data_IF_132636000333
#
_entry.id   IF_132636000333
#
_cell.length_a   1.000
_cell.length_b   1.000
_cell.length_c   1.000
_cell.angle_alpha   90.00
_cell.angle_beta   90.00
_cell.angle_gamma   90.00
#
_symmetry.space_group_name_H-M   'P 1'
#
loop_
_entity.id
_entity.type
_entity.pdbx_description
1 polymer ?
#
# COMPACT_ATOMS: atom_id res chain seq x y z
N UNK A 1 -1.86 -27.90 -12.44
CA UNK A 1 -2.02 -26.91 -13.39
C UNK A 1 -3.66 -26.11 -12.95
N UNK A 2 -3.88 -24.87 -13.03
CA UNK A 2 -5.14 -24.21 -12.41
C UNK A 2 -5.79 -23.56 -14.25
N UNK A 3 -6.82 -24.14 -13.90
CA UNK A 3 -7.77 -23.45 -15.13
C UNK A 3 -8.86 -22.44 -15.03
N UNK A 4 -8.95 -21.63 -15.69
CA UNK A 4 -10.25 -20.60 -15.71
C UNK A 4 -11.47 -22.01 -15.62
N UNK A 5 -12.54 -20.63 -15.13
CA UNK A 5 -14.19 -21.37 -15.45
C UNK A 5 -14.67 -21.99 -15.90
N UNK A 6 -13.71 -22.27 -17.70
CA UNK A 6 -14.33 -22.55 -19.03
C UNK A 6 -13.17 -23.70 -19.17
N UNK A 7 -12.56 -24.32 -18.18
CA UNK A 7 -11.87 -25.29 -18.79
C UNK A 7 -10.53 -24.76 -19.65
N UNK A 8 -10.32 -23.91 -19.93
CA UNK A 8 -8.88 -23.44 -20.68
C UNK A 8 -7.67 -23.16 -19.60
N UNK A 9 -6.57 -23.58 -20.44
CA UNK A 9 -5.19 -23.29 -19.81
C UNK A 9 -5.59 -21.73 -19.49
N UNK A 10 -4.71 -21.29 -17.94
CA UNK A 10 -4.07 -20.08 -17.65
C UNK A 10 -3.09 -19.48 -18.78
N UNK A 11 -3.63 -18.71 -19.72
CA UNK A 11 -2.39 -17.97 -20.58
C UNK A 11 -1.72 -16.59 -19.91
N UNK A 12 -0.82 -16.51 -19.99
CA UNK A 12 -0.05 -15.53 -19.89
C UNK A 12 -0.64 -14.24 -19.81
N UNK A 13 -1.48 -14.10 -20.71
CA UNK A 13 -2.72 -12.85 -21.50
C UNK A 13 -3.37 -12.70 -20.19
N UNK A 14 -3.76 -14.07 -20.31
CA UNK A 14 -4.95 -13.85 -18.70
C UNK A 14 -4.60 -13.67 -17.28
N UNK A 15 -3.04 -13.94 -17.07
CA UNK A 15 -2.55 -13.59 -15.68
C UNK A 15 -2.10 -12.09 -15.85
N UNK A 16 -1.73 -11.26 -17.35
CA UNK A 16 -1.75 -9.84 -17.43
C UNK A 16 -2.81 -9.27 -17.85
N UNK A 17 -4.33 -9.82 -17.16
CA UNK A 17 -5.70 -8.98 -17.69
C UNK A 17 -5.35 -7.51 -16.41
N UNK A 18 -5.80 -6.69 -16.74
CA UNK A 18 -6.07 -5.13 -16.19
C UNK A 18 -6.60 -5.34 -14.52
N UNK A 19 -7.53 -6.74 -14.91
CA UNK A 19 -8.20 -6.78 -13.30
C UNK A 19 -7.32 -7.22 -12.37
N UNK A 20 -6.72 -7.97 -12.68
CA UNK A 20 -6.02 -9.19 -12.08
C UNK A 20 -4.99 -8.89 -11.51
N UNK A 21 -4.22 -7.41 -12.28
CA UNK A 21 -2.97 -6.75 -11.80
C UNK A 21 -3.14 -5.93 -10.75
N UNK A 22 -4.71 -5.42 -10.86
CA UNK A 22 -5.22 -4.74 -9.63
C UNK A 22 -5.40 -5.31 -8.09
N UNK A 23 -6.19 -6.35 -8.33
CA UNK A 23 -6.61 -7.49 -7.56
C UNK A 23 -5.24 -8.09 -6.87
N UNK A 24 -4.40 -8.28 -7.82
CA UNK A 24 -2.59 -8.66 -7.19
C UNK A 24 -2.06 -7.44 -6.26
N UNK A 25 -2.55 -6.46 -7.15
CA UNK A 25 -2.03 -4.94 -5.81
C UNK A 25 -2.23 -5.16 -4.65
N UNK A 26 -3.47 -4.67 -4.85
CA UNK A 26 -4.88 -4.92 -4.04
C UNK A 26 -4.12 -6.13 -2.88
N UNK A 27 -4.91 -7.37 -3.32
CA UNK A 27 -3.97 -8.33 -2.48
C UNK A 27 -2.61 -8.03 -1.23
N UNK A 28 -1.39 -8.16 -2.23
CA UNK A 28 0.02 -7.75 -2.30
C UNK A 28 -0.33 -6.63 -1.03
N UNK A 29 -0.65 -5.04 -0.85
CA UNK A 29 -1.01 -4.45 0.06
C UNK A 29 -1.67 -4.57 1.12
N UNK A 30 -2.61 -5.20 1.09
CA UNK A 30 -3.50 -5.94 2.28
C UNK A 30 -2.86 -6.93 3.24
N UNK A 31 -2.22 -7.64 2.50
CA UNK A 31 -1.04 -8.76 3.30
C UNK A 31 -0.57 -8.19 3.56
N UNK A 32 0.40 -7.49 3.10
CA UNK A 32 1.58 -6.49 3.84
C UNK A 32 1.33 -5.86 4.69
N UNK A 33 0.39 -5.16 4.89
CA UNK A 33 0.10 -4.05 5.73
C UNK A 33 -0.42 -4.76 6.91
N UNK A 34 -1.48 -5.74 6.82
CA UNK A 34 -1.95 -6.96 8.01
C UNK A 34 -1.19 -7.39 8.51
N UNK A 35 -0.01 -7.49 7.72
CA UNK A 35 1.40 -8.57 8.49
C UNK A 35 2.17 -7.50 9.05
N UNK A 36 2.47 -6.37 8.84
CA UNK A 36 3.51 -5.34 8.93
C UNK A 36 2.76 -4.58 10.29
N UNK A 37 1.31 -4.30 10.41
CA UNK A 37 0.58 -4.00 11.19
C UNK A 37 0.66 -4.54 12.51
N UNK A 38 0.17 -5.99 12.40
CA UNK A 38 0.24 -6.69 13.50
C UNK A 38 1.63 -7.07 14.24
N UNK A 39 2.88 -7.16 13.18
CA UNK A 39 3.64 -7.35 13.57
C UNK A 39 4.68 -6.09 14.57
N UNK A 40 4.46 -4.79 13.69
CA UNK A 40 4.76 -3.61 14.45
C UNK A 40 3.73 -3.56 16.03
N UNK A 41 2.62 -3.54 15.76
CA UNK A 41 1.96 -3.40 16.95
C UNK A 41 2.35 -4.49 18.37
N UNK A 42 2.15 -5.39 18.04
CA UNK A 42 3.01 -6.87 19.33
C UNK A 42 4.40 -6.31 19.34
N UNK A 43 5.17 -6.27 18.29
CA UNK A 43 6.55 -5.91 18.65
C UNK A 43 6.98 -4.11 18.62
N UNK A 44 6.59 -3.65 19.30
CA UNK A 44 7.06 -2.12 19.12
C UNK A 44 8.58 -1.75 19.39
N UNK A 45 9.38 -2.37 19.73
CA UNK A 45 10.89 -2.83 19.96
C UNK A 45 11.56 -2.37 18.64
N UNK A 46 10.68 -2.60 17.52
CA UNK A 46 11.22 -2.24 16.18
C UNK A 46 10.95 -1.00 16.28
N UNK A 47 10.50 0.17 16.78
CA UNK A 47 10.84 1.38 16.99
C UNK A 47 12.35 1.70 16.53
N UNK A 48 13.34 1.00 17.64
CA UNK A 48 14.31 1.54 17.68
C UNK A 48 15.32 1.56 16.02
N UNK A 49 14.44 0.50 15.06
CA UNK A 49 15.21 0.17 13.76
C UNK A 49 14.56 1.50 12.91
N UNK A 50 13.24 1.97 13.01
CA UNK A 50 12.81 3.35 12.31
C UNK A 50 13.35 4.25 13.00
N UNK A 51 13.26 4.51 13.77
CA UNK A 51 13.67 6.07 15.07
C UNK A 51 15.24 5.66 15.81
N UNK A 52 16.10 6.86 15.38
CA UNK A 52 16.96 7.21 16.03
C UNK A 52 16.41 7.88 17.55
N UNK A 53 16.75 7.22 18.50
CA UNK A 53 15.73 7.75 20.01
C UNK A 53 17.44 7.93 21.21
N UNK A 54 17.61 9.22 21.54
CA UNK A 54 18.61 9.81 22.61
C UNK A 54 18.74 9.19 24.12
N UNK A 55 17.66 9.26 24.27
CA UNK A 55 17.25 8.60 25.50
C UNK A 55 15.70 7.74 25.96
N UNK A 56 15.06 7.00 26.91
CA UNK A 56 14.56 6.35 27.27
C UNK A 56 13.18 7.13 27.18
N UNK A 57 13.13 8.30 27.12
CA UNK A 57 11.77 9.17 27.14
C UNK A 57 11.11 9.22 25.72
N UNK A 58 12.50 9.53 24.74
CA UNK A 58 11.95 9.33 23.14
C UNK A 58 11.62 8.23 22.89
N UNK A 59 12.42 7.46 23.55
CA UNK A 59 12.39 5.30 23.21
C UNK A 59 11.10 5.11 23.76
N UNK A 60 9.98 5.63 24.30
CA UNK A 60 9.10 5.29 24.74
C UNK A 60 7.72 6.11 24.01
N UNK A 61 8.32 7.25 23.87
CA UNK A 61 7.30 7.66 22.38
C UNK A 61 6.91 7.60 21.02
N UNK A 62 8.75 6.89 20.78
CA UNK A 62 8.37 6.03 19.24
C UNK A 62 8.18 4.49 19.45
N UNK A 63 8.30 4.12 20.60
CA UNK A 63 7.33 2.95 20.63
C UNK A 63 5.32 3.22 20.38
N UNK A 64 5.27 4.22 21.34
CA UNK A 64 3.51 4.52 21.02
C UNK A 64 3.38 4.49 19.85
N UNK A 65 4.10 5.58 19.18
CA UNK A 65 3.41 5.97 17.65
C UNK A 65 3.66 4.99 16.62
N UNK A 66 4.46 4.03 17.00
CA UNK A 66 4.98 2.87 16.10
C UNK A 66 3.10 1.90 16.08
N UNK A 67 2.66 1.95 17.32
CA UNK A 67 1.65 1.11 18.16
C UNK A 67 0.25 1.40 17.09
N UNK A 68 0.41 2.59 17.20
CA UNK A 68 -0.74 3.80 16.52
C UNK A 68 -0.94 3.65 15.18
N UNK A 69 0.58 4.15 14.64
CA UNK A 69 0.53 4.07 13.31
C UNK A 69 0.94 2.41 12.26
N UNK A 70 0.76 1.16 13.55
CA UNK A 70 0.99 -0.48 13.09
C UNK A 70 -0.84 -0.46 12.90
N UNK A 71 -1.33 0.12 14.07
CA UNK A 71 -3.08 -0.42 13.92
C UNK A 71 -3.54 0.10 12.78
N UNK A 72 -3.21 1.67 12.51
CA UNK A 72 -3.90 2.14 11.20
C UNK A 72 -3.65 1.63 9.72
N UNK A 73 -2.16 1.19 9.80
CA UNK A 73 -1.39 -0.03 8.90
C UNK A 73 -2.18 -1.31 8.68
N UNK A 74 -2.58 -1.98 9.93
CA UNK A 74 -3.57 -2.97 10.08
C UNK A 74 -4.84 -2.71 9.73
N UNK A 75 -5.99 -1.64 10.03
CA UNK A 75 -6.61 -1.44 9.54
C UNK A 75 -7.19 -1.01 8.10
N UNK A 76 -6.11 0.05 6.87
CA UNK A 76 -5.49 0.03 6.08
C UNK A 76 -5.56 -1.59 5.47
N UNK A 77 -4.52 -2.13 6.12
CA UNK A 77 -5.00 -4.00 5.40
C UNK A 77 -6.19 -4.82 5.17
N UNK A 78 -6.83 -4.20 6.29
CA UNK A 78 -8.57 -4.87 6.19
C UNK A 78 -9.35 -4.33 5.19
N UNK A 79 -9.37 -3.07 5.33
CA UNK A 79 -9.88 -2.10 4.09
C UNK A 79 -10.18 -2.32 2.77
N UNK A 80 -8.52 -2.76 2.41
CA UNK A 80 -8.22 -2.77 1.09
C UNK A 80 -8.54 -4.27 0.63
N UNK A 81 -8.51 -4.92 1.67
CA UNK A 81 -8.86 -6.67 1.51
C UNK A 81 -10.48 -6.52 0.97
N UNK A 82 -10.86 -5.77 1.78
CA UNK A 82 -12.31 -5.77 1.48
C UNK A 82 -13.06 -5.20 0.09
N UNK A 83 -12.03 -3.96 -0.02
CA UNK A 83 -12.32 -3.47 -1.77
C UNK A 83 -11.76 -4.19 -3.17
N UNK A 84 -11.44 -5.54 -2.40
CA UNK A 84 -10.96 -6.26 -3.45
C UNK A 84 -12.15 -6.80 -4.07
N UNK A 85 -13.30 -7.19 -3.09
CA UNK A 85 -14.62 -7.83 -3.51
C UNK A 85 -15.24 -6.71 -4.53
N UNK A 86 -15.54 -5.33 -4.47
CA UNK A 86 -16.31 -4.45 -4.76
C UNK A 86 -16.03 -4.53 -6.50
N UNK A 87 -16.84 -4.53 -6.88
CA UNK A 87 -17.10 -4.69 -8.74
C UNK A 87 -17.48 -3.34 -9.13
N UNK A 88 -16.77 -2.02 -8.50
CA UNK A 88 -16.62 -0.76 -8.65
C UNK A 88 -15.42 0.01 -9.19
N UNK A 89 -15.21 0.68 -10.23
CA UNK A 89 -13.89 1.23 -10.69
C UNK A 89 -13.67 2.26 -9.94
N UNK A 90 -14.67 3.09 -10.20
CA UNK A 90 -14.47 4.36 -9.69
C UNK A 90 -13.67 4.39 -8.16
N UNK A 91 -14.94 3.23 -7.29
CA UNK A 91 -14.10 3.18 -5.81
C UNK A 91 -13.16 2.84 -6.12
N UNK A 92 -12.34 1.58 -6.53
CA UNK A 92 -11.06 1.08 -6.82
C UNK A 92 -10.02 2.38 -7.14
N UNK A 93 -10.62 3.21 -8.30
CA UNK A 93 -9.50 4.44 -8.58
C UNK A 93 -9.09 5.38 -7.48
N UNK A 94 -10.36 5.43 -6.79
CA UNK A 94 -9.74 6.18 -5.69
C UNK A 94 -9.50 6.02 -4.40
N UNK A 95 -9.15 4.14 -4.32
CA UNK A 95 -8.33 3.72 -3.10
C UNK A 95 -6.79 4.31 -3.71
N UNK A 96 -6.92 3.40 -4.79
CA UNK A 96 -5.28 3.95 -5.57
C UNK A 96 -4.51 5.65 -6.02
N UNK A 97 -5.60 6.08 -6.09
CA UNK A 97 -5.46 7.93 -5.66
C UNK A 97 -5.03 8.00 -4.45
N UNK A 98 -5.96 7.92 -3.72
CA UNK A 98 -5.94 8.23 -1.88
C UNK A 98 -4.00 7.81 -1.36
N UNK A 99 -3.66 6.25 -1.71
CA UNK A 99 -2.57 5.40 -1.46
C UNK A 99 -1.42 5.96 -1.86
N UNK A 100 -1.56 6.86 -3.34
CA UNK A 100 -0.36 7.70 -4.10
C UNK A 100 0.21 8.85 -3.38
N UNK A 101 -1.33 9.34 -3.14
CA UNK A 101 -1.18 11.15 -2.06
C UNK A 101 -0.41 10.71 -0.87
N UNK A 102 -0.93 10.06 -0.25
CA UNK A 102 -0.81 9.43 1.29
C UNK A 102 1.02 8.73 1.28
N UNK A 103 1.55 8.16 -0.06
CA UNK A 103 2.55 7.43 -0.09
C UNK A 103 3.62 8.65 -0.60
N UNK A 104 2.58 9.55 -1.21
CA UNK A 104 3.47 11.15 -2.04
C UNK A 104 3.97 11.38 -0.46
N UNK A 105 2.86 11.97 -0.15
CA UNK A 105 3.29 13.14 1.67
C UNK A 105 4.33 12.30 2.43
N UNK A 106 4.20 11.09 2.90
CA UNK A 106 4.99 10.56 3.60
C UNK A 106 6.65 10.27 3.05
N UNK A 107 6.56 10.15 1.74
CA UNK A 107 7.74 10.45 0.88
C UNK A 107 8.48 11.76 1.28
N UNK A 108 7.84 12.73 0.91
CA UNK A 108 8.36 14.38 0.95
C UNK A 108 8.44 14.32 2.49
N UNK A 109 7.71 14.29 3.60
CA UNK A 109 8.05 14.64 4.96
C UNK A 109 9.27 13.92 5.09
N UNK A 110 9.30 12.29 4.96
CA UNK A 110 10.97 11.86 5.09
C UNK A 110 12.29 12.38 4.18
N UNK A 111 11.67 13.02 2.99
CA UNK A 111 13.09 13.26 2.78
C UNK A 111 13.69 14.81 3.16
N UNK A 112 12.04 15.78 3.64
CA UNK A 112 12.61 16.83 4.43
C UNK A 112 13.16 16.35 5.48
N UNK A 113 13.18 15.46 6.48
CA UNK A 113 13.74 15.24 7.78
C UNK A 113 14.86 14.64 7.57
N UNK A 114 15.15 13.71 6.80
CA UNK A 114 16.52 13.64 6.30
C UNK A 114 17.32 14.31 5.72
N UNK A 115 16.74 15.28 5.25
CA UNK A 115 17.69 16.73 4.68
C UNK A 115 17.64 17.73 5.83
N UNK A 116 16.79 17.88 6.83
CA UNK A 116 17.43 18.38 7.76
C UNK A 116 18.14 17.98 8.72
N UNK A 117 18.47 16.69 8.69
CA UNK A 117 19.46 16.29 9.80
C UNK A 117 19.30 16.14 10.93
N UNK A 118 17.67 16.38 11.19
CA UNK A 118 17.27 16.73 12.66
C UNK A 118 16.16 15.79 12.77
N UNK A 119 16.15 14.61 13.43
CA UNK A 119 15.46 13.90 14.31
C UNK A 119 16.00 12.12 13.75
N UNK A 120 15.38 11.22 14.99
CA UNK A 120 14.96 10.04 14.51
C UNK A 120 14.86 9.21 13.08
N UNK A 121 15.13 9.65 12.02
CA UNK A 121 15.78 9.05 10.87
C UNK A 121 17.30 9.27 10.72
N UNK A 122 17.98 9.63 11.10
CA UNK A 122 19.08 9.76 10.92
C UNK A 122 20.42 8.65 11.09
N UNK A 123 19.46 7.26 11.28
CA UNK A 123 19.72 5.96 10.45
C UNK A 123 20.46 5.63 9.54
N UNK A 124 21.51 6.38 8.91
CA UNK A 124 21.71 6.59 7.68
C UNK A 124 21.49 5.50 6.81
N UNK A 125 21.81 3.93 7.05
CA UNK A 125 21.32 3.12 5.56
C UNK A 125 19.86 2.84 6.47
N UNK A 126 18.98 3.05 7.13
CA UNK A 126 17.37 2.18 7.27
C UNK A 126 16.60 3.27 6.74
N UNK A 127 17.09 4.31 7.22
CA UNK A 127 16.37 5.96 6.87
C UNK A 127 15.91 5.88 5.41
N UNK A 128 17.22 5.79 4.81
CA UNK A 128 17.46 5.63 3.12
C UNK A 128 16.57 4.53 2.85
N UNK A 129 17.22 3.48 3.11
CA UNK A 129 16.29 2.56 3.05
C UNK A 129 14.48 2.72 2.80
N UNK A 130 13.76 3.21 3.79
CA UNK A 130 12.59 3.57 3.66
C UNK A 130 12.10 4.49 2.93
N UNK A 131 12.90 5.49 2.41
CA UNK A 131 12.24 6.40 1.24
C UNK A 131 12.44 5.72 0.07
N UNK A 132 13.35 5.23 -0.43
CA UNK A 132 13.55 3.89 -1.34
C UNK A 132 12.49 3.16 -1.46
N UNK A 133 11.91 2.72 -0.39
CA UNK A 133 10.72 1.82 -0.28
C UNK A 133 9.19 2.66 -0.87
N UNK A 134 9.32 4.17 -0.05
CA UNK A 134 8.14 5.14 -0.14
C UNK A 134 7.86 5.68 -1.72
N UNK A 135 9.25 6.14 -2.00
CA UNK A 135 9.21 6.41 -3.68
C UNK A 135 8.89 5.22 -4.55
N UNK A 136 9.44 4.13 -4.25
CA UNK A 136 8.94 3.07 -4.97
C UNK A 136 7.61 2.69 -5.08
N UNK A 137 6.66 2.46 -3.63
CA UNK A 137 5.28 2.77 -3.52
C UNK A 137 4.47 4.47 -4.16
N UNK A 138 5.43 4.94 -4.11
CA UNK A 138 4.78 6.09 -4.43
C UNK A 138 4.37 6.14 -6.19
N UNK A 139 5.92 5.61 -7.07
CA UNK A 139 5.72 5.51 -8.24
C UNK A 139 4.95 4.32 -8.54
N UNK A 140 4.16 3.16 -7.79
CA UNK A 140 4.25 2.36 -8.27
C UNK A 140 2.72 2.54 -8.21
N UNK A 141 2.22 3.30 -6.96
CA UNK A 141 0.85 3.52 -6.95
C UNK A 141 0.19 4.85 -8.23
N UNK A 142 1.13 5.93 -8.46
CA UNK A 142 1.16 6.99 -9.29
C UNK A 142 0.86 6.33 -10.96
N UNK A 143 1.91 5.53 -11.23
CA UNK A 143 1.65 4.21 -12.55
C UNK A 143 -0.07 3.65 -12.40
N UNK A 144 -0.59 3.21 -11.34
CA UNK A 144 -1.98 2.71 -11.60
C UNK A 144 -2.79 3.79 -11.32
N UNK A 145 -2.53 4.81 -11.36
CA UNK A 145 -3.62 6.43 -11.08
C UNK A 145 -3.11 7.11 -12.44
N UNK A 146 -2.37 7.15 -12.72
CA UNK A 146 -2.07 8.31 -14.60
C UNK A 146 -1.94 7.26 -15.51
N UNK A 147 -1.64 6.06 -15.87
CA UNK A 147 -1.06 5.42 -16.96
C UNK A 147 -1.86 4.22 -16.82
N UNK A 148 -2.70 3.62 -16.27
CA UNK A 148 -3.42 2.72 -16.46
C UNK A 148 -4.86 2.98 -17.76
N UNK A 149 -5.20 2.57 -18.17
CA UNK A 149 -6.29 2.80 -19.25
C UNK A 149 -7.47 2.35 -18.50
N UNK A 150 -8.39 3.67 -18.49
CA UNK A 150 -9.85 3.89 -18.06
C UNK A 150 -10.58 2.30 -17.95
N UNK A 151 -10.52 1.81 -18.87
CA UNK A 151 -11.22 0.09 -18.90
C UNK A 151 -10.64 -1.19 -17.71
N UNK A 152 -9.57 -0.58 -16.98
CA UNK A 152 -9.64 -1.13 -15.98
C UNK A 152 -10.59 -1.30 -14.98
N UNK A 153 -10.93 0.18 -15.24
CA UNK A 153 -12.31 0.50 -13.92
C UNK A 153 -13.82 0.58 -14.58
N UNK A 154 -13.76 0.44 -16.03
CA UNK A 154 -15.49 0.21 -16.19
C UNK A 154 -16.39 -1.49 -16.84
N UNK A 155 -15.90 -2.15 -15.79
CA UNK A 155 -16.59 -3.48 -15.89
C UNK A 155 -17.93 -3.86 -15.34
N UNK A 156 -18.69 -2.99 -15.04
CA UNK A 156 -20.08 -2.69 -14.33
C UNK A 156 -21.23 -2.19 -15.53
N UNK A 157 -20.76 -1.44 -16.52
CA UNK A 157 -21.23 -0.73 -17.04
C UNK A 157 -22.28 -1.35 -18.65
N UNK A 158 -21.06 -2.29 -18.86
CA UNK A 158 -21.71 -2.87 -20.35
C UNK A 158 -22.92 -4.67 -19.97
N UNK A 159 -23.22 -4.83 -18.67
CA UNK A 159 -23.79 -5.30 -18.17
C UNK A 159 -25.53 -4.82 -18.21
N UNK A 160 -25.71 -3.79 -18.03
CA UNK A 160 -26.85 -3.16 -18.11
C UNK A 160 -27.39 -2.69 -18.97
N UNK A 161 -26.84 -2.75 -20.47
CA UNK A 161 -27.47 -1.75 -21.47
C UNK A 161 -28.04 -3.05 -22.18
N UNK A 162 -28.37 -4.34 -21.99
CA UNK A 162 -28.96 -5.32 -22.80
C UNK A 162 -30.40 -5.42 -21.98
N UNK A 163 -30.96 -4.83 -21.17
CA UNK A 163 -32.26 -5.25 -20.79
C UNK A 163 -33.11 -3.96 -21.13
N UNK A 164 -33.02 -3.49 -21.91
CA UNK A 164 -34.67 -2.89 -22.91
C UNK A 164 -34.22 -2.89 -24.09
#
# INVERSE_FOLDING_TARGET
>A
MVRNQYGQPLSFAYLTSPRQRLDTLFAVHALSSGFIGIIGYVYPSIASLLFLTENDREAGVARVIVRLFSCLIGAQGIMIWRARSIDDGEIKRAFILAYFLCFLFMTLGMIMEHLGNEGIVSGKMFGILEIIVMVALTIGYGWFTFFQPPAVFMLGMHAQSKGY
#
